data_IF_521600624714
#
_entry.id   IF_521600624714
#
_cell.length_a   1.000
_cell.length_b   1.000
_cell.length_c   1.000
_cell.angle_alpha   90.00
_cell.angle_beta   90.00
_cell.angle_gamma   90.00
#
_symmetry.space_group_name_H-M   'P 1'
#
loop_
_entity.id
_entity.type
_entity.pdbx_description
1 polymer ?
#
# COMPACT_ATOMS: atom_id res chain seq x y z
N UNK A 1 -18.83 31.23 38.82
CA UNK A 1 -17.34 31.51 39.48
C UNK A 1 -17.49 32.81 38.50
N UNK A 2 -16.66 33.89 38.90
CA UNK A 2 -16.29 34.95 38.30
C UNK A 2 -14.51 34.93 38.73
N UNK A 3 -14.03 35.11 37.84
CA UNK A 3 -12.54 34.88 37.23
C UNK A 3 -12.25 36.26 36.35
N UNK A 4 -10.45 37.24 36.84
CA UNK A 4 -10.10 38.12 35.91
C UNK A 4 -9.55 37.57 34.86
N UNK A 5 -9.61 38.62 33.87
CA UNK A 5 -8.87 38.24 32.61
C UNK A 5 -7.72 37.31 32.56
N UNK A 6 -6.67 38.11 33.58
CA UNK A 6 -5.92 37.98 33.68
C UNK A 6 -5.37 37.01 34.73
N UNK A 7 -6.46 36.47 35.83
CA UNK A 7 -6.60 35.26 36.17
C UNK A 7 -6.42 33.78 35.99
N UNK A 8 -7.76 34.43 34.54
CA UNK A 8 -7.53 32.94 33.73
C UNK A 8 -6.36 32.61 32.71
N UNK A 9 -5.60 33.78 32.10
CA UNK A 9 -4.78 33.29 31.61
C UNK A 9 -3.46 32.42 32.53
N UNK A 10 -2.86 33.82 33.47
CA UNK A 10 -2.41 32.73 34.02
C UNK A 10 -2.64 30.91 34.41
N UNK A 11 -3.92 30.64 34.62
CA UNK A 11 -4.38 29.46 34.61
C UNK A 11 -4.48 28.78 33.23
N UNK A 12 -4.35 29.22 32.26
CA UNK A 12 -4.39 28.68 31.32
C UNK A 12 -2.80 28.05 30.27
N UNK A 13 -2.18 29.26 30.95
CA UNK A 13 -0.64 29.33 30.65
C UNK A 13 0.23 28.42 31.56
N UNK A 14 -0.48 27.72 32.72
CA UNK A 14 0.33 26.53 33.72
C UNK A 14 -0.26 25.59 33.54
N UNK A 15 -1.48 24.92 33.40
CA UNK A 15 -1.84 23.61 32.75
C UNK A 15 -2.71 23.52 31.54
N UNK A 16 -2.87 22.46 30.70
CA UNK A 16 -3.55 22.27 29.70
C UNK A 16 -5.47 22.68 29.89
N UNK A 17 -5.90 23.36 28.98
CA UNK A 17 -7.25 23.57 28.99
C UNK A 17 -7.99 22.57 29.38
N UNK A 18 -7.87 20.86 28.88
CA UNK A 18 -8.53 19.81 29.34
C UNK A 18 -8.11 19.33 30.72
N UNK A 19 -7.82 20.04 31.84
CA UNK A 19 -7.10 19.72 33.21
C UNK A 19 -7.85 21.18 33.86
N UNK A 20 -7.88 22.30 33.32
CA UNK A 20 -8.58 23.64 33.90
C UNK A 20 -9.62 23.61 33.53
N UNK A 21 -10.24 23.52 32.39
CA UNK A 21 -12.05 23.24 32.49
C UNK A 21 -13.26 22.29 33.37
N UNK A 22 -12.61 20.95 33.62
CA UNK A 22 -13.33 20.85 34.88
C UNK A 22 -12.98 21.00 36.17
N UNK A 23 -12.35 22.24 36.28
CA UNK A 23 -12.09 22.90 37.65
C UNK A 23 -13.19 23.81 37.32
N UNK A 24 -13.51 24.20 36.13
CA UNK A 24 -14.12 25.68 36.34
C UNK A 24 -15.22 24.80 35.59
N UNK A 25 -16.19 23.50 35.92
CA UNK A 25 -17.03 22.94 35.68
C UNK A 25 -17.77 23.25 34.33
N UNK A 26 -17.10 23.31 33.47
CA UNK A 26 -17.44 23.28 31.75
C UNK A 26 -16.08 22.43 30.98
N UNK A 27 -16.38 22.46 29.73
CA UNK A 27 -15.81 21.41 28.77
C UNK A 27 -14.22 22.46 28.00
N UNK A 28 -13.49 21.80 27.98
CA UNK A 28 -12.51 21.89 27.49
C UNK A 28 -12.65 22.95 25.80
N UNK A 29 -13.92 22.52 25.47
CA UNK A 29 -14.74 23.32 23.97
C UNK A 29 -14.79 24.39 24.69
N UNK A 30 -16.21 24.64 25.78
CA UNK A 30 -16.74 25.66 26.04
C UNK A 30 -15.28 26.88 26.88
N UNK A 31 -13.99 26.30 27.35
CA UNK A 31 -13.05 27.23 27.67
C UNK A 31 -12.06 27.49 26.53
N UNK A 32 -11.85 27.02 25.41
CA UNK A 32 -11.23 27.37 24.39
C UNK A 32 -11.95 28.60 23.66
N UNK A 33 -13.62 28.45 23.74
CA UNK A 33 -14.40 29.53 23.41
C UNK A 33 -14.30 31.18 24.02
N UNK A 34 -14.34 31.03 25.51
CA UNK A 34 -14.34 31.74 26.38
C UNK A 34 -13.08 32.26 26.12
N UNK A 35 -11.45 31.56 25.78
CA UNK A 35 -10.74 32.15 25.55
C UNK A 35 -10.40 32.96 24.54
N UNK A 36 -11.16 32.61 23.43
CA UNK A 36 -11.53 33.10 22.25
C UNK A 36 -12.37 34.91 21.73
N UNK A 37 -13.27 34.60 22.95
CA UNK A 37 -14.04 35.43 23.01
C UNK A 37 -12.86 36.93 23.53
N UNK A 38 -12.40 36.57 24.89
CA UNK A 38 -11.93 37.45 26.01
C UNK A 38 -10.52 37.51 25.47
N UNK A 39 -9.86 37.19 24.19
CA UNK A 39 -8.57 37.42 23.58
C UNK A 39 -7.37 37.21 24.41
N UNK A 40 -7.75 35.75 25.05
CA UNK A 40 -6.62 35.27 25.93
C UNK A 40 -5.84 34.34 25.33
N UNK A 41 -4.81 34.66 24.50
CA UNK A 41 -3.92 33.42 24.25
C UNK A 41 -3.24 32.40 25.33
N UNK A 42 -3.52 31.31 24.65
CA UNK A 42 -2.79 30.18 25.85
C UNK A 42 -2.40 29.37 24.56
N UNK A 43 -1.40 28.68 24.87
CA UNK A 43 0.00 27.81 24.45
C UNK A 43 -0.99 26.48 23.92
N UNK A 44 -0.78 26.57 22.71
CA UNK A 44 -1.49 25.39 21.56
C UNK A 44 -0.62 23.39 22.19
N UNK A 45 -1.42 22.55 21.49
CA UNK A 45 -0.61 21.25 22.38
C UNK A 45 0.58 20.92 22.03
N UNK A 46 1.36 21.64 21.30
CA UNK A 46 2.47 21.33 21.24
C UNK A 46 3.63 22.13 22.03
N UNK A 47 3.03 23.22 22.60
CA UNK A 47 3.83 23.78 23.71
C UNK A 47 4.04 22.53 24.89
N UNK A 48 3.12 21.82 25.21
CA UNK A 48 3.25 21.44 26.13
C UNK A 48 3.75 19.68 25.84
N UNK A 49 3.79 19.23 25.10
CA UNK A 49 4.75 18.76 24.33
C UNK A 49 6.12 18.84 24.57
N UNK A 50 6.53 20.15 23.91
CA UNK A 50 8.24 20.57 24.18
C UNK A 50 8.48 20.51 25.41
N UNK A 51 7.33 21.44 26.45
CA UNK A 51 7.90 21.38 28.44
C UNK A 51 7.50 20.32 28.73
N UNK A 52 7.05 19.18 28.65
CA UNK A 52 7.62 18.11 28.84
C UNK A 52 9.01 17.27 28.58
N UNK A 53 9.11 17.56 27.04
CA UNK A 53 10.65 16.66 26.71
C UNK A 53 11.63 17.97 27.23
N UNK A 54 11.94 19.07 27.76
CA UNK A 54 12.61 19.62 28.41
C UNK A 54 13.39 20.65 27.47
N UNK A 55 12.62 20.74 26.56
CA UNK A 55 12.69 21.55 25.15
C UNK A 55 12.33 23.00 25.43
N UNK A 56 12.87 24.36 24.70
CA UNK A 56 12.66 25.55 25.01
C UNK A 56 11.20 25.90 24.39
N UNK A 57 10.50 26.43 25.34
CA UNK A 57 8.90 26.48 24.61
C UNK A 57 8.70 28.02 25.46
N UNK A 58 8.27 28.91 24.07
CA UNK A 58 7.97 30.14 24.63
C UNK A 58 6.67 30.32 24.82
N UNK A 59 6.21 31.21 25.75
CA UNK A 59 4.57 31.54 26.34
C UNK A 59 4.10 32.65 25.82
N UNK A 60 3.27 32.55 24.62
CA UNK A 60 2.32 33.71 24.36
C UNK A 60 2.08 34.76 24.98
N UNK A 61 2.88 36.34 24.45
CA UNK A 61 2.27 37.76 25.51
C UNK A 61 0.93 37.66 26.00
N UNK A 62 -0.12 38.33 26.89
CA UNK A 62 -1.15 38.36 27.15
C UNK A 62 -1.14 40.07 26.36
N UNK A 63 -1.66 40.41 25.06
CA UNK A 63 -2.36 41.62 24.71
C UNK A 63 -2.44 42.53 25.69
N UNK A 64 -2.33 43.70 26.04
CA UNK A 64 -2.88 44.49 26.82
C UNK A 64 -4.55 45.13 26.55
N UNK A 65 -5.20 44.56 27.30
CA UNK A 65 -7.00 45.11 27.49
C UNK A 65 -7.20 45.20 29.00
N UNK A 66 -8.28 46.14 28.86
CA UNK A 66 -9.04 45.69 30.30
C UNK A 66 -9.00 44.78 30.96
N UNK A 67 -9.01 44.71 32.21
CA UNK A 67 -9.21 43.56 33.34
C UNK A 67 -10.52 43.09 33.50
N UNK A 68 -11.35 42.68 32.65
CA UNK A 68 -12.49 42.00 32.91
C UNK A 68 -12.83 41.41 33.41
N UNK A 69 -14.16 41.21 34.07
CA UNK A 69 -14.61 40.39 34.95
C UNK A 69 -14.95 39.04 34.32
N UNK A 70 -14.97 37.80 34.10
CA UNK A 70 -15.28 36.63 33.19
C UNK A 70 -16.01 35.76 33.89
N UNK A 71 -17.81 35.66 33.88
CA UNK A 71 -18.59 34.90 34.24
C UNK A 71 -18.73 33.46 34.00
N UNK A 72 -17.77 32.64 34.65
CA UNK A 72 -18.16 31.34 34.05
C UNK A 72 -19.39 30.50 34.76
N UNK A 73 -20.27 30.14 34.22
CA UNK A 73 -21.31 29.24 34.65
C UNK A 73 -21.04 27.75 34.69
N UNK A 74 -20.97 26.89 35.39
CA UNK A 74 -21.00 25.87 35.35
C UNK A 74 -22.12 24.92 34.45
N UNK A 75 -21.70 24.19 33.59
CA UNK A 75 -23.28 23.23 32.97
C UNK A 75 -23.26 22.38 33.91
N UNK A 76 -24.20 22.17 34.09
CA UNK A 76 -25.12 20.93 34.40
C UNK A 76 -25.13 20.00 33.36
N UNK A 77 -23.85 19.12 33.67
CA UNK A 77 -23.88 17.71 32.66
C UNK A 77 -25.13 17.07 32.48
N UNK A 78 -25.82 17.34 31.57
CA UNK A 78 -27.03 15.85 30.95
C UNK A 78 -26.02 14.85 30.85
N UNK A 79 -26.36 13.75 31.46
CA UNK A 79 -26.06 12.51 31.25
C UNK A 79 -26.18 11.91 30.11
N UNK A 80 -24.83 11.99 28.86
CA UNK A 80 -25.09 11.28 27.79
C UNK A 80 -25.23 9.83 28.04
N UNK A 81 -26.99 9.55 27.66
CA UNK A 81 -27.03 7.76 27.82
C UNK A 81 -26.42 6.88 26.67
N UNK A 82 -25.42 6.07 27.39
CA UNK A 82 -25.07 4.96 26.77
C UNK A 82 -25.93 4.27 25.90
N UNK A 83 -25.57 4.09 24.55
CA UNK A 83 -26.75 3.18 23.78
C UNK A 83 -25.91 1.57 24.27
N UNK A 84 -26.50 0.96 25.34
CA UNK A 84 -27.09 -0.12 25.41
C UNK A 84 -27.69 -1.05 24.09
N UNK A 85 -27.40 -1.71 23.24
CA UNK A 85 -27.98 -2.56 22.87
C UNK A 85 -29.14 -3.71 23.87
N UNK A 86 -30.04 -3.76 23.09
CA UNK A 86 -31.20 -3.85 23.77
C UNK A 86 -32.47 -4.84 22.44
N UNK A 87 -32.34 -5.72 22.12
CA UNK A 87 -33.01 -6.82 21.67
C UNK A 87 -34.52 -6.48 22.28
N UNK A 88 -35.20 -6.47 21.09
CA UNK A 88 -36.78 -6.33 21.71
C UNK A 88 -37.56 -5.48 22.14
N UNK A 89 -38.20 -4.38 21.09
CA UNK A 89 -39.07 -3.31 21.41
C UNK A 89 -39.76 -3.04 19.35
N UNK A 90 -40.46 -4.16 19.23
CA UNK A 90 -41.97 -3.81 18.59
C UNK A 90 -42.28 -2.40 18.37
N UNK A 91 -41.54 -1.42 17.26
CA UNK A 91 -42.18 -0.46 17.03
C UNK A 91 -43.05 -0.57 16.33
N UNK A 92 -44.28 0.19 16.38
CA UNK A 92 -45.92 0.61 15.42
C UNK A 92 -44.65 1.27 14.16
N UNK A 93 -45.48 0.80 12.66
CA UNK A 93 -44.72 1.18 11.76
C UNK A 93 -45.63 2.51 11.73
N UNK A 94 -44.58 3.84 11.34
CA UNK A 94 -45.21 5.28 11.37
C UNK A 94 -45.42 4.86 9.63
N UNK A 95 -46.07 5.31 9.18
CA UNK A 95 -46.52 5.59 7.83
C UNK A 95 -45.18 6.13 7.50
N UNK A 96 -45.31 5.19 5.80
CA UNK A 96 -44.45 5.89 4.76
C UNK A 96 -43.87 7.01 4.41
N UNK A 97 -43.16 7.74 5.23
CA UNK A 97 -42.32 9.06 4.66
C UNK A 97 -41.62 8.10 3.43
N UNK A 98 -42.37 8.09 2.43
CA UNK A 98 -41.25 8.32 0.64
C UNK A 98 -40.21 8.79 0.98
N UNK A 99 -39.05 7.76 1.28
CA UNK A 99 -38.05 8.62 1.28
C UNK A 99 -37.30 9.63 0.16
N UNK A 100 -37.29 10.64 0.70
CA UNK A 100 -37.02 11.73 -0.35
C UNK A 100 -35.54 11.50 -1.17
N UNK A 101 -35.25 10.50 -1.90
CA UNK A 101 -34.16 10.68 -2.94
C UNK A 101 -33.25 10.96 -2.70
N UNK A 102 -32.08 10.74 -1.94
CA UNK A 102 -30.64 11.27 -2.11
C UNK A 102 -30.42 11.96 -3.20
N UNK A 103 -30.78 13.43 -3.01
CA UNK A 103 -30.06 14.12 -4.03
C UNK A 103 -28.79 13.95 -5.04
N UNK A 104 -27.66 13.59 -3.62
CA UNK A 104 -26.33 12.53 -4.54
C UNK A 104 -26.00 11.60 -3.11
N UNK A 105 -25.37 10.34 -4.36
CA UNK A 105 -24.82 9.42 -3.08
C UNK A 105 -24.00 9.48 -2.12
N UNK A 106 -23.87 8.93 -1.27
CA UNK A 106 -23.01 8.46 -0.19
C UNK A 106 -21.45 8.85 -0.38
N UNK A 107 -20.84 7.83 -1.73
CA UNK A 107 -19.87 7.52 -1.87
C UNK A 107 -18.43 9.31 -2.70
N UNK A 108 -19.96 9.74 -3.17
CA UNK A 108 -19.36 10.85 -4.02
C UNK A 108 -19.41 12.15 -3.05
N UNK A 109 -19.73 12.44 -1.97
CA UNK A 109 -19.21 13.17 -0.90
C UNK A 109 -17.68 13.84 -1.01
N UNK A 110 -17.74 14.94 -1.42
CA UNK A 110 -16.21 15.50 -1.01
C UNK A 110 -15.07 14.87 -2.24
N UNK A 111 -15.54 14.17 -2.95
CA UNK A 111 -14.90 13.57 -4.18
C UNK A 111 -14.50 14.20 -5.22
N UNK A 112 -15.40 15.09 -5.24
CA UNK A 112 -14.87 16.48 -6.12
C UNK A 112 -13.65 17.05 -6.02
N UNK A 113 -13.46 17.47 -4.77
CA UNK A 113 -12.24 18.57 -4.15
C UNK A 113 -11.26 18.05 -4.41
N UNK A 114 -11.22 16.49 -4.00
CA UNK A 114 -10.23 15.53 -4.16
C UNK A 114 -9.76 15.16 -5.77
N UNK A 115 -10.49 15.23 -6.17
CA UNK A 115 -10.24 15.08 -7.97
C UNK A 115 -9.18 16.09 -8.54
N UNK A 116 -9.84 17.59 -8.05
CA UNK A 116 -9.34 18.78 -8.72
C UNK A 116 -8.30 18.97 -7.70
N UNK A 117 -7.81 18.32 -6.54
CA UNK A 117 -6.09 17.91 -6.06
C UNK A 117 -5.51 17.48 -6.89
N UNK A 118 -5.51 17.82 -8.36
CA UNK A 118 -4.42 16.94 -9.20
C UNK A 118 -3.39 16.98 -8.92
N UNK A 119 -2.25 15.89 -10.17
CA UNK A 119 -1.02 16.62 -10.06
C UNK A 119 -0.76 17.44 -11.20
N UNK A 120 0.20 18.29 -11.67
CA UNK A 120 0.30 19.40 -12.85
C UNK A 120 0.18 18.76 -13.80
N UNK A 121 -1.18 18.58 -14.31
CA UNK A 121 -1.20 17.89 -16.03
C UNK A 121 -1.69 19.15 -16.76
N UNK A 122 -0.87 19.04 -17.94
CA UNK A 122 -0.99 19.59 -19.21
C UNK A 122 -2.36 19.90 -19.83
N UNK A 123 -2.86 21.17 -20.73
CA UNK A 123 -4.12 21.12 -20.99
C UNK A 123 -3.98 20.06 -22.01
N UNK A 124 -5.47 19.44 -21.52
CA UNK A 124 -5.64 18.22 -22.31
C UNK A 124 -5.44 16.95 -21.76
N UNK A 125 -4.89 16.62 -20.30
CA UNK A 125 -4.67 15.33 -19.64
C UNK A 125 -5.79 15.15 -19.01
N UNK A 126 -6.06 13.96 -18.33
CA UNK A 126 -6.47 13.30 -17.29
C UNK A 126 -6.15 14.35 -15.63
N UNK A 127 -7.22 13.95 -15.38
CA UNK A 127 -6.98 14.23 -13.48
C UNK A 127 -6.29 13.12 -13.15
N UNK A 128 -5.38 13.57 -12.60
CA UNK A 128 -4.32 12.68 -11.53
C UNK A 128 -3.97 13.29 -10.26
N UNK A 129 -5.00 13.15 -9.27
CA UNK A 129 -5.40 12.91 -7.96
C UNK A 129 -4.53 12.62 -7.13
N UNK A 130 -4.00 13.01 -6.29
CA UNK A 130 -2.72 12.68 -5.05
C UNK A 130 -3.92 11.17 -4.76
N UNK A 131 -5.07 11.40 -3.91
CA UNK A 131 -5.77 10.77 -3.16
C UNK A 131 -5.63 8.94 -3.99
N UNK A 132 -5.37 8.22 -3.74
CA UNK A 132 -5.44 6.87 -4.23
C UNK A 132 -6.80 6.23 -3.66
N UNK A 133 -7.46 6.10 -2.95
CA UNK A 133 -8.77 5.67 -2.13
C UNK A 133 -10.19 7.01 -2.41
N UNK A 134 -10.06 6.37 -4.07
CA UNK A 134 -11.67 7.71 -4.41
C UNK A 134 -12.17 6.79 -5.80
N UNK A 135 -14.10 6.87 -5.52
CA UNK A 135 -14.41 6.09 -6.63
C UNK A 135 -13.64 6.14 -7.90
N UNK A 136 -13.62 4.99 -9.01
CA UNK A 136 -12.86 4.86 -10.38
C UNK A 136 -13.87 5.92 -11.23
N UNK A 137 -13.16 6.93 -11.21
CA UNK A 137 -13.68 7.91 -12.35
C UNK A 137 -12.62 8.74 -13.01
N UNK A 138 -12.36 8.29 -13.99
CA UNK A 138 -11.45 9.11 -15.10
C UNK A 138 -12.04 10.12 -15.72
N UNK A 139 -11.84 11.14 -15.16
CA UNK A 139 -11.91 12.42 -16.21
C UNK A 139 -11.40 13.31 -16.05
N UNK A 140 -11.10 13.89 -17.66
CA UNK A 140 -10.68 15.72 -17.48
C UNK A 140 -11.08 16.42 -16.38
N UNK A 141 -10.62 17.87 -16.35
CA UNK A 141 -11.24 18.87 -15.65
C UNK A 141 -12.47 19.79 -16.10
N UNK A 142 -12.38 19.33 -17.66
CA UNK A 142 -13.74 20.48 -18.17
C UNK A 142 -15.01 18.99 -17.80
N UNK A 143 -14.85 18.02 -17.83
CA UNK A 143 -15.68 16.66 -17.93
C UNK A 143 -15.85 16.36 -16.47
N UNK A 144 -15.46 16.73 -15.71
CA UNK A 144 -15.49 16.41 -14.00
C UNK A 144 -16.93 16.26 -13.59
N UNK A 145 -17.43 17.57 -13.97
CA UNK A 145 -18.84 17.40 -13.79
C UNK A 145 -19.75 16.60 -13.87
N UNK A 146 -20.00 16.41 -14.85
CA UNK A 146 -20.58 15.27 -15.74
C UNK A 146 -20.24 13.66 -15.29
N UNK A 147 -18.70 13.77 -15.61
CA UNK A 147 -18.47 12.36 -14.81
C UNK A 147 -19.30 12.37 -13.56
N UNK A 148 -19.01 13.01 -12.90
CA UNK A 148 -19.78 13.18 -10.95
C UNK A 148 -21.57 12.98 -11.07
N UNK A 149 -22.22 13.34 -12.09
CA UNK A 149 -23.44 13.60 -12.18
C UNK A 149 -23.44 12.31 -13.19
N UNK A 150 -22.85 11.47 -13.79
CA UNK A 150 -23.34 9.94 -14.48
C UNK A 150 -22.81 9.19 -13.46
N UNK A 151 -22.20 9.32 -12.32
CA UNK A 151 -21.45 8.47 -11.65
C UNK A 151 -22.52 8.46 -10.60
N UNK A 152 -23.12 9.56 -9.88
CA UNK A 152 -24.14 9.39 -9.05
C UNK A 152 -25.69 9.03 -9.42
N UNK A 153 -26.38 9.39 -10.68
CA UNK A 153 -27.50 8.36 -11.14
C UNK A 153 -27.04 7.21 -11.13
N UNK A 154 -25.96 6.46 -11.87
CA UNK A 154 -25.61 5.27 -11.88
C UNK A 154 -25.75 4.74 -10.74
N UNK A 155 -24.84 5.14 -9.17
CA UNK A 155 -25.34 4.09 -8.14
C UNK A 155 -26.09 4.49 -7.28
N UNK A 156 -26.85 5.57 -7.56
CA UNK A 156 -28.02 5.85 -6.82
C UNK A 156 -29.17 4.64 -7.82
N UNK A 157 -29.27 4.51 -8.89
CA UNK A 157 -30.07 3.40 -9.61
C UNK A 157 -29.53 1.91 -9.21
N UNK A 158 -28.57 1.51 -8.95
CA UNK A 158 -27.81 0.37 -8.31
C UNK A 158 -28.23 0.24 -6.89
N UNK A 159 -28.09 1.47 -5.79
CA UNK A 159 -28.46 1.52 -4.55
C UNK A 159 -30.43 1.13 -4.82
N UNK A 160 -31.21 2.03 -5.35
CA UNK A 160 -32.76 1.82 -5.69
C UNK A 160 -32.94 0.05 -6.11
N UNK A 161 -32.21 -1.18 -6.50
CA UNK A 161 -32.42 -2.32 -6.43
C UNK A 161 -32.04 -2.89 -5.45
N UNK A 162 -31.32 -1.85 -4.66
CA UNK A 162 -30.74 -2.78 -3.23
C UNK A 162 -29.00 -3.31 -3.34
N UNK A 163 -28.41 -2.61 -4.37
CA UNK A 163 -27.23 -3.10 -4.74
C UNK A 163 -26.31 -1.71 -4.21
N UNK A 164 -25.85 -1.83 -3.05
CA UNK A 164 -24.86 -0.55 -2.21
C UNK A 164 -23.31 -1.05 -3.16
N UNK A 165 -22.94 0.17 -3.58
CA UNK A 165 -22.03 0.71 -3.94
C UNK A 165 -20.90 1.29 -3.08
N UNK A 166 -19.52 0.78 -3.30
CA UNK A 166 -18.73 0.95 -2.11
C UNK A 166 -16.96 1.26 -2.73
N UNK A 167 -15.93 1.34 -2.29
CA UNK A 167 -14.66 0.81 -2.42
C UNK A 167 -14.23 -0.06 -1.57
N UNK A 168 -13.41 -1.17 -2.59
CA UNK A 168 -13.55 -2.37 -1.93
C UNK A 168 -12.18 -2.20 -0.42
N UNK A 169 -12.86 -3.25 0.17
CA UNK A 169 -11.97 -3.24 1.71
C UNK A 169 -10.59 -3.50 0.83
N UNK A 170 -9.69 -3.16 2.06
CA UNK A 170 -7.59 -4.04 1.66
C UNK A 170 -7.76 -5.75 1.92
N UNK A 171 -8.76 -6.04 2.42
CA UNK A 171 -8.84 -7.24 3.23
C UNK A 171 -9.55 -8.56 1.34
N UNK A 172 -10.31 -7.79 0.64
CA UNK A 172 -11.01 -8.42 -0.50
C UNK A 172 -10.43 -8.98 -1.43
N UNK A 173 -9.17 -8.45 -1.46
CA UNK A 173 -8.29 -9.11 -2.65
C UNK A 173 -8.42 -8.69 -3.94
N UNK A 174 -8.82 -7.46 -4.30
CA UNK A 174 -10.45 -7.36 -5.12
C UNK A 174 -9.30 -6.47 -6.28
N UNK A 175 -8.97 -6.36 -7.47
CA UNK A 175 -8.42 -5.63 -8.37
C UNK A 175 -9.12 -5.14 -10.01
N UNK A 176 -8.68 -4.26 -10.20
CA UNK A 176 -8.72 -3.29 -10.84
C UNK A 176 -8.48 -3.55 -12.25
N UNK A 177 -9.44 -4.08 -13.04
CA UNK A 177 -9.16 -4.63 -14.22
C UNK A 177 -8.26 -3.31 -15.10
N UNK A 178 -7.73 -3.79 -16.13
CA UNK A 178 -7.36 -2.60 -17.20
C UNK A 178 -7.72 -2.05 -18.87
N UNK A 179 -8.79 -0.85 -18.18
CA UNK A 179 -9.78 -0.33 -18.86
C UNK A 179 -9.18 0.53 -19.69
N UNK A 180 -9.41 0.38 -21.23
CA UNK A 180 -8.49 0.60 -22.42
C UNK A 180 -9.68 2.42 -22.34
N UNK A 181 -9.08 3.32 -22.33
CA UNK A 181 -9.53 4.93 -22.70
C UNK A 181 -9.80 5.72 -23.80
N UNK A 182 -9.03 4.61 -24.90
CA UNK A 182 -9.35 4.70 -26.62
C UNK A 182 -10.90 4.47 -26.57
N UNK A 183 -11.64 5.79 -27.39
CA UNK A 183 -12.93 5.65 -27.85
C UNK A 183 -12.94 4.42 -29.00
N UNK A 184 -11.95 4.72 -29.84
CA UNK A 184 -11.70 3.64 -31.09
C UNK A 184 -10.20 3.15 -30.55
N UNK A 185 -10.44 1.92 -30.71
CA UNK A 185 -9.20 1.07 -29.70
C UNK A 185 -8.08 1.09 -31.26
N UNK A 186 -6.77 1.37 -30.88
CA UNK A 186 -5.92 1.93 -32.45
C UNK A 186 -4.90 1.20 -31.53
N UNK A 187 -3.83 0.33 -31.79
CA UNK A 187 -2.52 -0.24 -31.76
C UNK A 187 -1.43 0.90 -31.40
N UNK A 188 -1.34 1.90 -31.70
CA UNK A 188 -0.51 2.83 -31.37
C UNK A 188 -1.24 3.32 -30.37
N UNK A 189 -1.32 3.62 -29.06
CA UNK A 189 -1.68 4.43 -27.95
C UNK A 189 -1.03 5.94 -27.83
N UNK A 190 -1.19 6.80 -28.43
CA UNK A 190 -0.63 8.59 -28.27
C UNK A 190 -1.24 9.68 -27.10
N UNK A 191 -1.57 8.87 -25.69
CA UNK A 191 -1.83 9.80 -24.89
C UNK A 191 -0.75 10.25 -23.80
N UNK A 192 -1.12 11.78 -23.75
CA UNK A 192 0.25 12.33 -22.36
C UNK A 192 1.40 12.70 -23.47
N UNK A 193 2.00 13.11 -22.71
CA UNK A 193 3.70 13.59 -23.23
C UNK A 193 4.25 12.62 -23.91
N UNK A 194 5.03 12.35 -24.60
CA UNK A 194 5.60 11.92 -25.76
C UNK A 194 5.64 10.47 -25.92
N UNK A 195 3.68 10.47 -25.62
CA UNK A 195 2.90 9.25 -26.37
C UNK A 195 2.84 8.28 -24.82
N UNK A 196 3.32 8.22 -23.96
CA UNK A 196 4.10 7.77 -22.14
C UNK A 196 3.15 8.01 -21.64
N UNK A 197 2.04 8.77 -21.63
CA UNK A 197 1.19 9.11 -20.40
C UNK A 197 0.57 8.34 -19.50
N UNK A 198 0.95 7.69 -17.97
CA UNK A 198 -0.08 7.39 -17.31
C UNK A 198 -1.44 8.26 -16.92
N UNK A 199 -2.31 6.90 -16.97
CA UNK A 199 -3.78 7.40 -16.79
C UNK A 199 -3.69 7.47 -15.32
N UNK A 200 -4.42 8.16 -14.31
CA UNK A 200 -4.83 8.16 -12.95
C UNK A 200 -5.41 6.92 -12.81
N UNK A 201 -5.75 5.54 -11.35
CA UNK A 201 -6.38 4.63 -11.33
C UNK A 201 -6.47 4.69 -9.55
N UNK A 202 -7.69 4.30 -9.20
CA UNK A 202 -7.49 4.60 -7.64
C UNK A 202 -7.03 3.11 -7.05
N UNK A 203 -6.34 2.81 -6.11
CA UNK A 203 -6.00 1.50 -5.50
C UNK A 203 -6.74 0.34 -5.34
N UNK A 204 -8.04 0.92 -5.48
CA UNK A 204 -9.03 -0.18 -4.99
C UNK A 204 -10.22 0.11 -5.79
N UNK A 205 -10.60 -1.14 -6.43
CA UNK A 205 -11.65 -0.61 -7.20
C UNK A 205 -13.17 -0.02 -6.75
N UNK A 206 -14.25 0.58 -7.23
CA UNK A 206 -15.51 0.82 -7.18
C UNK A 206 -16.04 -0.51 -7.53
N UNK A 207 -16.65 -1.19 -5.96
CA UNK A 207 -17.48 -2.65 -6.31
C UNK A 207 -18.87 -2.43 -5.66
N UNK A 208 -19.81 -3.52 -6.10
CA UNK A 208 -21.11 -3.67 -5.36
C UNK A 208 -21.00 -5.17 -5.43
N UNK A 209 -22.19 -5.87 -4.49
CA UNK A 209 -22.59 -7.13 -4.68
C UNK A 209 -23.62 -7.38 -4.69
N UNK A 210 -24.05 -8.67 -6.19
CA UNK A 210 -25.19 -8.96 -6.02
C UNK A 210 -25.02 -10.84 -5.00
N UNK A 211 -25.99 -10.37 -4.57
CA UNK A 211 -25.75 -11.34 -2.87
C UNK A 211 -23.98 -11.33 -2.69
N UNK A 212 -23.65 -12.33 -3.39
CA UNK A 212 -21.87 -12.76 -2.78
C UNK A 212 -21.21 -12.54 -4.22
N UNK A 213 -21.50 -12.28 -5.20
CA UNK A 213 -20.62 -11.75 -6.28
C UNK A 213 -20.24 -10.55 -6.33
N UNK A 214 -19.36 -10.15 -6.27
CA UNK A 214 -18.23 -8.73 -6.43
C UNK A 214 -18.39 -8.40 -7.64
N UNK A 215 -18.57 -6.80 -7.95
CA UNK A 215 -18.66 -6.28 -9.58
C UNK A 215 -18.28 -5.11 -9.35
N UNK A 216 -16.83 -5.33 -9.93
CA UNK A 216 -16.05 -3.58 -10.40
C UNK A 216 -16.72 -2.85 -11.06
N UNK A 217 -16.63 -1.89 -10.67
CA UNK A 217 -17.03 -0.12 -11.83
C UNK A 217 -16.48 0.16 -12.25
N UNK A 218 -16.37 0.53 -13.64
CA UNK A 218 -15.15 2.08 -13.81
C UNK A 218 -16.05 2.96 -14.40
N UNK A 219 -15.82 4.31 -14.48
CA UNK A 219 -16.34 5.12 -15.21
C UNK A 219 -15.13 6.16 -15.76
N UNK A 220 -14.91 5.91 -16.84
CA UNK A 220 -13.83 6.34 -17.80
C UNK A 220 -14.48 7.17 -18.61
N UNK A 221 -13.70 9.00 -18.78
CA UNK A 221 -13.51 9.33 -20.04
C UNK A 221 -12.67 9.06 -20.83
N UNK A 222 -13.75 8.90 -22.87
CA UNK A 222 -12.83 8.27 -23.63
C UNK A 222 -11.59 9.45 -24.02
N UNK A 223 -10.81 8.59 -24.58
CA UNK A 223 -10.27 9.76 -25.57
C UNK A 223 -10.46 9.65 -27.05
N UNK A 224 -10.39 10.65 -28.06
CA UNK A 224 -10.21 10.48 -29.38
C UNK A 224 -9.15 11.13 -29.93
N UNK A 225 -8.39 10.63 -31.19
CA UNK A 225 -7.56 10.92 -32.23
C UNK A 225 -7.52 12.24 -32.34
N UNK A 226 -6.53 13.39 -31.62
CA UNK A 226 -7.06 15.04 -32.73
C UNK A 226 -6.16 15.06 -33.04
N UNK A 227 -5.41 15.90 -34.31
CA UNK A 227 -4.58 16.50 -34.94
C UNK A 227 -4.65 17.50 -34.01
N UNK A 228 -3.50 18.19 -33.22
CA UNK A 228 -2.22 19.05 -32.50
C UNK A 228 -0.96 19.68 -33.24
N UNK A 229 -1.75 20.90 -33.27
CA UNK A 229 -0.49 21.78 -34.30
C UNK A 229 0.40 22.49 -33.09
N UNK A 230 1.45 22.50 -33.28
CA UNK A 230 2.34 23.07 -32.17
C UNK A 230 2.62 24.43 -32.74
N UNK A 231 2.31 25.97 -32.05
CA UNK A 231 2.79 26.72 -31.64
C UNK A 231 3.23 27.56 -30.52
N UNK A 232 3.66 28.22 -31.08
CA UNK A 232 4.92 29.12 -30.03
C UNK A 232 5.58 28.40 -28.52
N UNK A 233 5.50 27.32 -28.57
CA UNK A 233 6.44 26.58 -27.67
C UNK A 233 4.89 25.55 -26.88
N UNK A 234 3.81 25.66 -27.20
CA UNK A 234 2.81 24.98 -26.17
C UNK A 234 1.78 24.18 -27.74
N UNK A 235 0.72 23.02 -27.61
CA UNK A 235 0.06 22.37 -28.55
C UNK A 235 -1.37 22.58 -28.86
N UNK A 236 -1.83 23.33 -29.82
CA UNK A 236 -3.12 23.63 -29.75
C UNK A 236 -4.00 22.77 -30.46
N UNK A 237 -5.42 22.02 -30.39
CA UNK A 237 -6.10 21.47 -31.14
C UNK A 237 -6.31 22.32 -32.47
N UNK A 238 -5.83 21.59 -33.42
CA UNK A 238 -6.13 22.25 -35.13
C UNK A 238 -7.13 22.85 -35.46
N UNK A 239 -8.34 22.58 -34.69
CA UNK A 239 -9.63 22.83 -35.02
C UNK A 239 -10.06 24.00 -34.14
N UNK A 240 -9.22 24.19 -33.56
CA UNK A 240 -9.24 25.14 -32.36
C UNK A 240 -9.69 26.95 -32.94
N UNK A 241 -10.08 27.89 -31.83
CA UNK A 241 -10.25 29.13 -32.92
C UNK A 241 -8.43 29.55 -32.99
N UNK A 242 -7.94 29.44 -32.05
CA UNK A 242 -6.71 29.78 -31.90
C UNK A 242 -5.77 29.95 -33.14
N UNK A 243 -5.60 28.55 -33.30
CA UNK A 243 -4.97 28.05 -34.68
C UNK A 243 -5.82 28.56 -36.29
N UNK A 244 -7.08 29.12 -36.10
CA UNK A 244 -8.22 29.45 -37.40
C UNK A 244 -8.08 30.49 -37.63
N UNK A 245 -7.93 31.33 -36.34
CA UNK A 245 -7.72 32.56 -36.58
C UNK A 245 -6.02 33.16 -36.55
N UNK A 246 -4.78 32.14 -36.56
CA UNK A 246 -3.52 32.57 -37.03
C UNK A 246 -3.23 32.94 -38.36
N UNK A 247 -2.55 34.01 -38.67
CA UNK A 247 -1.98 34.69 -39.70
C UNK A 247 -0.80 33.40 -40.39
N UNK A 248 -1.01 32.91 -41.39
CA UNK A 248 -0.06 32.60 -42.17
C UNK A 248 1.45 32.36 -41.89
N UNK A 249 1.88 33.98 -41.35
CA UNK A 249 3.17 34.17 -41.09
C UNK A 249 3.53 33.74 -39.22
N UNK A 250 2.80 33.68 -38.42
CA UNK A 250 3.29 33.15 -38.01
C UNK A 250 2.77 31.64 -37.44
N UNK A 251 2.27 31.10 -38.59
CA UNK A 251 2.04 29.18 -38.74
C UNK A 251 3.44 28.76 -39.08
N UNK A 252 4.27 29.78 -39.66
CA UNK A 252 5.90 29.29 -40.25
C UNK A 252 6.43 28.01 -39.78
N UNK A 253 6.88 28.59 -38.39
CA UNK A 253 7.10 27.45 -37.53
C UNK A 253 5.87 26.49 -37.16
N UNK A 254 5.27 26.32 -37.49
CA UNK A 254 4.42 25.37 -36.77
C UNK A 254 4.18 23.86 -37.34
N UNK A 255 4.35 22.77 -36.59
CA UNK A 255 4.27 21.49 -37.51
C UNK A 255 2.77 20.74 -36.67
N UNK A 256 2.29 19.67 -37.40
CA UNK A 256 1.14 18.69 -36.85
C UNK A 256 1.60 17.60 -36.29
N UNK A 257 0.87 17.11 -35.35
CA UNK A 257 0.93 15.81 -34.78
C UNK A 257 -0.32 15.09 -34.12
N UNK A 258 -0.14 13.88 -33.95
CA UNK A 258 -1.37 13.25 -33.41
C UNK A 258 -1.28 13.17 -32.47
N UNK A 259 -2.47 13.25 -31.26
CA UNK A 259 -2.59 12.95 -29.76
C UNK A 259 -3.71 12.57 -29.41
N UNK A 260 -3.87 11.47 -29.00
CA UNK A 260 -5.27 10.81 -28.12
C UNK A 260 -5.34 11.77 -26.60
N UNK A 261 -6.61 12.51 -27.30
CA UNK A 261 -6.94 13.79 -26.11
C UNK A 261 -8.56 13.04 -25.23
N UNK A 262 -8.32 13.47 -24.40
CA UNK A 262 -10.29 13.66 -23.66
C UNK A 262 -11.18 14.21 -24.53
N UNK A 263 -12.28 13.26 -25.03
CA UNK A 263 -13.30 13.82 -25.94
C UNK A 263 -14.70 14.11 -25.02
N UNK A 264 -14.64 14.27 -23.83
CA UNK A 264 -15.92 14.88 -22.60
C UNK A 264 -16.77 13.25 -23.04
N UNK A 265 -16.82 12.41 -23.79
CA UNK A 265 -17.83 11.34 -23.99
C UNK A 265 -17.23 10.08 -22.71
N UNK A 266 -18.03 9.68 -22.34
CA UNK A 266 -17.67 8.72 -21.42
C UNK A 266 -18.37 6.73 -21.51
N UNK A 267 -17.30 6.25 -21.02
CA UNK A 267 -17.67 4.68 -20.84
C UNK A 267 -17.79 3.81 -19.36
N UNK A 268 -18.95 3.50 -19.34
CA UNK A 268 -18.88 2.59 -18.11
C UNK A 268 -18.24 0.99 -18.24
N UNK A 269 -17.23 0.52 -17.82
CA UNK A 269 -16.82 -0.90 -17.31
C UNK A 269 -17.54 -1.26 -16.28
N UNK A 270 -18.02 -2.35 -16.18
CA UNK A 270 -18.27 -2.98 -15.65
C UNK A 270 -17.53 -4.46 -15.58
N UNK A 271 -16.56 -5.42 -14.37
CA UNK A 271 -15.85 -5.95 -14.27
C UNK A 271 -15.67 -6.97 -13.15
N UNK A 272 -15.26 -8.33 -13.84
CA UNK A 272 -14.91 -9.07 -12.61
C UNK A 272 -13.81 -8.85 -11.67
N UNK A 273 -13.87 -8.16 -10.45
CA UNK A 273 -12.49 -8.10 -9.58
C UNK A 273 -11.64 -9.27 -9.03
N UNK A 274 -12.14 -10.14 -9.50
CA UNK A 274 -11.50 -11.59 -9.30
C UNK A 274 -10.50 -11.54 -10.35
N UNK A 275 -9.08 -12.01 -9.43
CA UNK A 275 -7.84 -12.58 -10.51
C UNK A 275 -7.94 -13.75 -11.04
N UNK A 276 -7.62 -13.80 -12.16
CA UNK A 276 -7.99 -15.21 -12.87
C UNK A 276 -9.54 -15.31 -13.69
N UNK A 277 -10.53 -14.33 -13.28
CA UNK A 277 -11.87 -14.56 -14.21
C UNK A 277 -11.62 -13.01 -15.04
N UNK A 278 -11.52 -13.82 -16.27
CA UNK A 278 -12.00 -12.42 -17.34
C UNK A 278 -12.89 -12.58 -17.87
N UNK A 279 -13.95 -11.30 -17.16
CA UNK A 279 -15.34 -11.07 -17.69
C UNK A 279 -15.35 -9.65 -17.59
N UNK A 280 -16.07 -8.60 -18.46
CA UNK A 280 -15.85 -7.46 -18.35
C UNK A 280 -16.96 -7.29 -19.34
N UNK A 281 -18.16 -6.09 -19.12
CA UNK A 281 -18.75 -5.71 -20.12
C UNK A 281 -19.02 -3.65 -19.88
N UNK A 282 -19.31 -3.66 -21.39
CA UNK A 282 -18.41 -2.01 -21.68
C UNK A 282 -19.74 -1.46 -22.75
N UNK A 283 -19.92 -0.35 -21.74
CA UNK A 283 -21.23 0.55 -21.91
C UNK A 283 -20.60 1.89 -22.85
N UNK A 284 -21.02 2.51 -24.18
CA UNK A 284 -20.10 3.25 -24.32
C UNK A 284 -21.30 4.84 -24.83
N UNK A 285 -20.95 6.01 -24.55
CA UNK A 285 -21.48 7.20 -25.51
C UNK A 285 -21.33 7.39 -26.75
N UNK A 286 -21.85 7.43 -27.10
CA UNK A 286 -21.60 7.97 -28.68
C UNK A 286 -22.91 9.61 -28.92
N UNK A 287 -22.51 9.93 -29.78
CA UNK A 287 -23.28 11.52 -30.39
C UNK A 287 -24.73 11.05 -30.28
N UNK A 288 -25.44 10.04 -30.38
CA UNK A 288 -27.08 9.87 -30.71
C UNK A 288 -27.11 9.30 -28.91
N UNK A 289 -26.49 8.90 -28.16
CA UNK A 289 -26.75 7.98 -27.33
C UNK A 289 -26.15 8.72 -26.02
N UNK A 290 -26.71 9.46 -24.77
CA UNK A 290 -26.58 8.87 -23.79
C UNK A 290 -26.29 8.53 -22.87
N UNK A 291 -25.23 8.24 -21.98
CA UNK A 291 -25.36 7.25 -20.94
C UNK A 291 -26.10 7.08 -19.76
N UNK A 292 -26.61 8.26 -19.22
CA UNK A 292 -27.73 8.70 -18.69
C UNK A 292 -29.05 7.65 -18.84
N UNK A 293 -29.03 7.81 -20.22
CA UNK A 293 -30.24 6.84 -20.75
C UNK A 293 -29.97 5.47 -20.93
N UNK A 294 -28.76 4.74 -21.03
CA UNK A 294 -28.63 3.59 -20.59
C UNK A 294 -28.80 2.78 -19.51
N UNK A 295 -28.50 3.38 -18.26
CA UNK A 295 -28.66 3.32 -16.98
C UNK A 295 -29.29 2.20 -16.43
N UNK A 296 -30.71 2.06 -16.91
CA UNK A 296 -31.80 1.40 -17.26
C UNK A 296 -31.59 -0.48 -17.59
N UNK A 297 -30.91 -0.38 -18.36
CA UNK A 297 -30.31 -1.12 -19.09
C UNK A 297 -29.36 -1.79 -18.52
N UNK A 298 -28.64 -0.86 -18.21
CA UNK A 298 -27.10 -1.53 -17.50
C UNK A 298 -27.02 -2.18 -16.49
N UNK A 299 -27.84 -1.69 -15.47
CA UNK A 299 -28.84 -2.61 -14.29
C UNK A 299 -28.96 -3.88 -14.49
N UNK A 300 -30.35 -4.32 -15.24
CA UNK A 300 -30.65 -5.10 -16.04
C UNK A 300 -29.74 -6.12 -16.57
N UNK A 301 -28.48 -6.00 -17.23
CA UNK A 301 -27.65 -6.81 -17.88
C UNK A 301 -26.73 -7.15 -16.57
N UNK A 302 -26.65 -6.24 -15.76
CA UNK A 302 -25.68 -6.36 -14.62
C UNK A 302 -26.25 -7.66 -13.77
N UNK A 303 -27.52 -7.69 -13.84
CA UNK A 303 -27.78 -8.76 -12.62
C UNK A 303 -28.68 -9.91 -13.55
N UNK A 304 -28.43 -9.99 -15.13
CA UNK A 304 -28.64 -11.20 -15.83
C UNK A 304 -27.27 -11.78 -15.61
N UNK A 305 -26.07 -10.94 -15.88
CA UNK A 305 -24.75 -11.57 -15.60
C UNK A 305 -24.16 -12.11 -14.71
N UNK A 306 -25.12 -12.16 -13.13
CA UNK A 306 -24.86 -12.84 -12.05
C UNK A 306 -24.84 -14.02 -11.85
N UNK A 307 -25.56 -15.11 -12.71
CA UNK A 307 -24.98 -16.43 -12.86
C UNK A 307 -24.08 -16.98 -13.68
N UNK A 308 -23.79 -16.24 -14.92
CA UNK A 308 -22.65 -16.57 -15.81
C UNK A 308 -21.45 -15.96 -14.85
N UNK A 309 -21.09 -15.05 -14.25
CA UNK A 309 -19.79 -14.50 -13.52
C UNK A 309 -19.94 -15.34 -11.88
N UNK A 310 -20.80 -16.14 -11.41
CA UNK A 310 -20.66 -16.78 -10.22
C UNK A 310 -20.09 -17.95 -11.16
N UNK A 311 -20.35 -18.76 -11.74
CA UNK A 311 -19.81 -19.91 -12.72
C UNK A 311 -18.80 -19.81 -13.10
N UNK A 312 -18.49 -18.68 -13.60
CA UNK A 312 -16.84 -18.21 -13.45
C UNK A 312 -15.97 -18.23 -12.23
N UNK A 313 -16.29 -17.41 -11.22
CA UNK A 313 -15.36 -17.54 -10.17
C UNK A 313 -15.49 -18.56 -9.62
N UNK A 314 -16.95 -19.58 -9.04
CA UNK A 314 -16.53 -21.11 -8.72
C UNK A 314 -15.33 -21.46 -9.21
N UNK A 315 -15.40 -21.41 -10.92
CA UNK A 315 -14.72 -22.43 -11.77
C UNK A 315 -13.07 -21.79 -11.45
N UNK A 316 -12.87 -20.69 -11.37
CA UNK A 316 -11.56 -20.31 -10.83
C UNK A 316 -11.34 -20.45 -9.27
N UNK A 317 -11.61 -20.53 -8.70
CA UNK A 317 -11.45 -21.26 -7.47
C UNK A 317 -11.12 -22.24 -7.22
N UNK A 318 -11.45 -23.45 -7.56
CA UNK A 318 -11.55 -24.81 -8.00
C UNK A 318 -9.88 -24.69 -8.98
N UNK A 319 -9.44 -24.06 -9.93
CA UNK A 319 -8.41 -24.43 -10.33
C UNK A 319 -7.18 -23.38 -9.73
N UNK A 320 -7.39 -22.66 -8.95
CA UNK A 320 -6.19 -22.09 -7.73
C UNK A 320 -6.24 -22.97 -6.49
N UNK A 321 -7.35 -23.21 -6.21
CA UNK A 321 -7.13 -24.76 -4.88
C UNK A 321 -6.45 -25.93 -5.77
N UNK A 322 -6.51 -26.33 -6.89
CA UNK A 322 -5.45 -27.28 -7.65
C UNK A 322 -4.14 -26.81 -7.98
N UNK A 323 -3.50 -25.50 -8.40
CA UNK A 323 -2.91 -25.18 -8.77
C UNK A 323 -2.05 -25.00 -7.43
N UNK A 324 -2.82 -24.55 -6.02
CA UNK A 324 -1.91 -24.56 -4.92
C UNK A 324 -1.55 -26.27 -4.69
N UNK A 325 -2.30 -27.11 -4.75
CA UNK A 325 -2.42 -28.28 -3.86
C UNK A 325 -0.98 -29.00 -4.74
N UNK A 326 -0.89 -28.54 -6.46
CA UNK A 326 0.54 -29.22 -7.00
C UNK A 326 1.99 -28.53 -6.90
N UNK A 327 1.85 -27.17 -6.13
CA UNK A 327 3.05 -26.43 -5.81
C UNK A 327 3.08 -26.59 -4.52
N UNK A 328 2.13 -26.85 -3.72
CA UNK A 328 2.52 -27.67 -2.54
C UNK A 328 3.24 -28.92 -2.44
N UNK A 329 2.74 -30.17 -3.11
CA UNK A 329 3.53 -31.18 -3.53
C UNK A 329 4.68 -31.00 -4.14
N UNK A 330 4.53 -29.90 -4.92
CA UNK A 330 6.31 -29.39 -5.68
C UNK A 330 6.91 -29.49 -4.60
N UNK A 331 6.85 -28.92 -3.78
CA UNK A 331 7.91 -27.92 -2.86
C UNK A 331 7.83 -29.09 -1.95
N UNK A 332 7.10 -29.63 -1.35
CA UNK A 332 7.40 -31.21 -0.06
C UNK A 332 8.25 -32.50 -1.17
N UNK A 333 8.16 -32.76 -2.60
CA UNK A 333 9.22 -33.20 -3.41
C UNK A 333 10.88 -32.36 -3.53
N UNK A 334 10.44 -31.33 -3.41
CA UNK A 334 11.67 -30.46 -3.64
C UNK A 334 12.11 -30.59 -2.56
N UNK A 335 11.93 -30.36 -1.10
CA UNK A 335 12.61 -30.27 0.11
C UNK A 335 12.43 -31.90 0.66
N UNK A 336 12.21 -32.57 0.38
CA UNK A 336 13.22 -34.18 0.52
C UNK A 336 13.70 -34.28 -0.56
N UNK A 337 14.23 -34.26 -2.00
CA UNK A 337 15.33 -33.97 -2.69
C UNK A 337 16.41 -33.23 -1.98
N UNK A 338 15.97 -31.78 -1.66
CA UNK A 338 17.19 -31.33 -0.69
C UNK A 338 17.82 -31.80 0.42
N UNK A 339 17.15 -32.35 1.60
CA UNK A 339 16.96 -33.12 2.64
C UNK A 339 17.53 -34.27 2.34
N UNK A 340 17.63 -34.95 1.32
CA UNK A 340 18.35 -36.38 1.03
C UNK A 340 20.14 -35.40 0.27
N UNK A 341 19.79 -34.77 -0.69
CA UNK A 341 21.25 -34.14 -0.56
C UNK A 341 22.23 -33.92 0.03
N UNK A 342 21.82 -33.22 1.04
CA UNK A 342 22.04 -32.92 2.31
C UNK A 342 23.01 -33.64 2.92
N UNK A 343 22.04 -34.81 3.20
CA UNK A 343 22.80 -36.30 3.82
C UNK A 343 23.62 -36.73 3.02
N UNK A 344 23.42 -36.95 1.87
CA UNK A 344 24.31 -37.60 1.52
C UNK A 344 25.74 -36.84 1.44
N UNK A 345 25.22 -35.67 1.34
CA UNK A 345 26.83 -34.70 1.27
C UNK A 345 27.26 -34.85 2.56
N UNK A 346 26.41 -34.58 3.70
CA UNK A 346 27.11 -34.84 5.16
C UNK A 346 28.31 -35.93 5.72
N UNK A 347 27.45 -37.15 4.91
CA UNK A 347 28.10 -38.26 4.96
C UNK A 347 29.71 -38.35 3.93
N UNK A 348 29.47 -37.56 2.69
CA UNK A 348 30.56 -37.61 1.72
C UNK A 348 31.61 -36.53 2.90
N UNK A 349 31.28 -35.48 3.28
CA UNK A 349 32.19 -34.70 3.77
C UNK A 349 32.83 -34.99 5.16
N UNK A 350 32.17 -35.79 5.96
CA UNK A 350 32.61 -36.42 7.10
C UNK A 350 33.75 -37.52 6.90
N UNK A 351 33.42 -38.36 5.96
CA UNK A 351 34.11 -39.36 5.77
C UNK A 351 35.86 -38.83 4.95
N UNK A 352 35.29 -38.01 4.04
CA UNK A 352 36.57 -37.32 3.76
C UNK A 352 37.49 -36.45 4.48
N UNK A 353 36.66 -35.64 5.84
CA UNK A 353 36.94 -35.31 6.53
C UNK A 353 37.73 -36.38 7.75
N UNK A 354 37.42 -37.62 8.35
CA UNK A 354 38.09 -38.73 8.38
C UNK A 354 38.98 -39.70 7.88
N UNK A 355 38.92 -39.49 6.42
CA UNK A 355 39.99 -39.92 5.90
C UNK A 355 41.14 -38.77 6.00
N UNK A 356 40.85 -37.73 5.58
CA UNK A 356 42.34 -36.71 6.10
C UNK A 356 42.96 -36.45 7.25
N UNK A 357 41.64 -36.81 8.33
CA UNK A 357 42.38 -37.00 9.90
C UNK A 357 43.46 -37.74 9.59
N UNK A 358 42.71 -39.68 9.54
CA UNK A 358 43.80 -40.54 9.19
C UNK A 358 44.88 -40.31 8.41
N UNK A 359 45.25 -39.53 7.74
CA UNK A 359 46.63 -39.45 6.57
C UNK A 359 47.47 -38.48 7.78
N UNK A 360 46.49 -37.31 8.53
CA UNK A 360 46.85 -36.42 9.37
C UNK A 360 48.35 -37.18 10.31
N UNK A 361 47.36 -38.01 10.80
CA UNK A 361 47.93 -39.49 12.17
C UNK A 361 48.89 -40.07 11.39
N UNK A 362 48.59 -40.73 10.19
CA UNK A 362 49.53 -41.60 9.90
C UNK A 362 51.52 -40.59 9.36
N UNK A 363 50.87 -39.59 9.02
CA UNK A 363 52.25 -38.86 8.70
C UNK A 363 52.83 -38.43 10.51
N UNK A 364 51.81 -37.86 11.61
CA UNK A 364 52.34 -37.94 12.53
C UNK A 364 53.31 -38.88 13.16
N UNK A 365 52.88 -39.99 12.65
CA UNK A 365 53.11 -41.29 13.29
C UNK A 365 54.56 -41.87 12.37
N UNK A 366 54.28 -41.31 11.65
CA UNK A 366 55.99 -41.64 10.03
C UNK A 366 57.31 -40.51 11.28
N UNK A 367 56.74 -39.59 11.46
CA UNK A 367 57.70 -38.47 12.40
C UNK A 367 58.30 -39.09 13.65
N UNK A 368 56.99 -39.57 14.63
CA UNK A 368 57.85 -40.62 15.48
C UNK A 368 58.30 -41.11 15.43
N UNK A 369 57.99 -42.13 14.38
CA UNK A 369 59.00 -43.49 14.45
C UNK A 369 60.42 -42.70 13.55
N UNK A 370 60.15 -41.91 12.93
CA UNK A 370 61.79 -41.05 12.45
C UNK A 370 62.69 -40.60 13.43
N UNK A 371 61.69 -40.26 14.61
CA UNK A 371 62.57 -39.56 15.98
C UNK A 371 62.88 -41.05 17.00
N UNK A 372 62.18 -41.77 17.09
CA UNK A 372 62.33 -43.03 17.69
C UNK A 372 63.27 -43.60 17.46
N UNK A 373 63.44 -43.94 15.63
CA UNK A 373 64.81 -44.40 15.16
C UNK A 373 66.05 -43.69 15.04
N UNK A 374 65.88 -42.36 15.16
CA UNK A 374 66.83 -41.45 15.28
C UNK A 374 67.83 -41.83 16.68
N UNK A 375 66.58 -41.52 17.89
CA UNK A 375 67.01 -41.44 19.25
C UNK A 375 68.07 -43.05 18.99
N UNK A 376 67.27 -44.07 18.93
CA UNK A 376 68.41 -45.57 18.81
C UNK A 376 69.25 -45.60 18.95
N UNK A 377 69.52 -45.16 17.42
CA UNK A 377 70.81 -44.81 16.49
C UNK A 377 71.47 -44.04 17.30
N UNK A 378 71.36 -43.16 17.76
CA UNK A 378 72.32 -42.39 18.66
C UNK A 378 72.85 -42.87 20.14
N UNK A 379 72.37 -43.76 20.51
CA UNK A 379 72.73 -45.05 21.70
C UNK A 379 73.99 -45.49 21.31
N UNK A 380 74.26 -45.77 19.93
CA UNK A 380 75.42 -46.57 19.43
C UNK A 380 76.56 -45.60 18.96
N UNK A 381 76.54 -44.43 19.12
CA UNK A 381 77.44 -43.22 18.88
C UNK A 381 78.27 -42.39 19.50
N UNK A 382 79.62 -42.22 18.98
CA UNK A 382 80.61 -41.53 20.12
C UNK A 382 80.11 -39.90 20.79
N UNK A 383 80.36 -39.74 21.76
CA UNK A 383 80.00 -39.07 23.04
C UNK A 383 79.50 -37.52 22.36
N UNK A 384 80.94 -37.05 22.15
CA UNK A 384 80.66 -35.10 21.05
C UNK A 384 80.04 -35.57 20.31
N UNK A 385 79.51 -35.62 19.67
CA UNK A 385 78.90 -36.05 18.21
C UNK A 385 77.33 -36.37 18.74
N UNK A 386 77.35 -37.18 19.65
CA UNK A 386 76.11 -37.32 20.63
C UNK A 386 74.76 -36.59 21.14
N UNK A 387 76.20 -35.47 21.92
CA UNK A 387 74.99 -33.87 22.72
C UNK A 387 74.70 -33.06 21.51
N UNK A 388 75.91 -32.65 20.51
CA UNK A 388 74.89 -32.32 19.75
C UNK A 388 73.31 -32.52 18.87
N UNK A 389 73.46 -34.00 18.61
CA UNK A 389 72.25 -34.58 18.03
C UNK A 389 71.00 -34.70 18.78
N UNK A 390 71.48 -35.03 19.58
CA UNK A 390 70.59 -35.25 20.75
C UNK A 390 70.03 -33.57 21.32
N UNK A 391 70.62 -32.65 21.02
CA UNK A 391 70.32 -31.02 21.31
C UNK A 391 69.43 -30.80 19.95
N UNK A 392 69.83 -31.06 18.96
CA UNK A 392 68.63 -30.93 17.33
C UNK A 392 67.52 -31.81 17.48
N UNK A 393 67.34 -32.49 18.10
CA UNK A 393 66.67 -33.66 17.84
C UNK A 393 65.45 -33.54 18.38
N UNK A 394 65.38 -32.66 20.20
CA UNK A 394 65.14 -31.54 21.24
C UNK A 394 64.78 -30.56 20.38
N UNK A 395 65.41 -29.94 19.83
CA UNK A 395 64.58 -28.69 18.99
C UNK A 395 63.57 -29.22 18.15
N UNK A 396 63.73 -29.92 17.51
CA UNK A 396 63.09 -30.69 16.34
C UNK A 396 61.83 -31.13 16.77
N UNK A 397 61.49 -31.64 18.55
CA UNK A 397 60.50 -32.31 18.54
C UNK A 397 59.66 -31.23 19.44
N UNK A 398 60.31 -30.29 19.44
CA UNK A 398 59.74 -29.13 20.32
C UNK A 398 58.94 -28.07 19.27
N UNK A 399 59.02 -28.73 17.70
CA UNK A 399 58.39 -27.67 16.59
C UNK A 399 57.07 -28.78 16.48
N UNK A 400 56.85 -29.88 16.57
CA UNK A 400 56.05 -30.95 16.16
C UNK A 400 54.49 -30.26 16.99
N UNK A 401 53.47 -30.63 16.11
CA UNK A 401 52.27 -30.51 16.94
C UNK A 401 51.95 -31.43 17.38
N UNK A 402 50.86 -31.85 18.85
CA UNK A 402 50.44 -33.03 19.47
C UNK A 402 50.15 -34.39 18.15
N UNK A 403 50.85 -35.66 18.90
CA UNK A 403 50.69 -36.86 18.34
C UNK A 403 49.73 -37.60 19.27
N UNK A 404 48.67 -37.19 19.88
CA UNK A 404 47.68 -37.75 20.26
C UNK A 404 46.64 -38.11 18.97
N UNK A 405 46.44 -39.66 19.45
CA UNK A 405 45.50 -39.65 18.43
C UNK A 405 43.90 -39.05 18.88
N UNK A 406 43.89 -38.73 20.60
CA UNK A 406 42.52 -38.21 20.42
C UNK A 406 42.47 -37.09 19.76
N UNK A 407 43.18 -35.97 20.22
CA UNK A 407 42.99 -34.54 19.01
C UNK A 407 42.41 -34.64 17.94
N UNK A 408 43.34 -35.60 17.43
CA UNK A 408 43.05 -35.50 15.99
C UNK A 408 41.11 -36.30 15.54
N UNK A 409 41.06 -36.54 16.52
CA UNK A 409 39.48 -37.02 16.78
C UNK A 409 37.85 -36.32 17.37
N UNK A 410 39.24 -35.54 18.09
CA UNK A 410 38.24 -34.30 18.16
C UNK A 410 38.06 -33.25 17.57
N UNK A 411 38.63 -33.46 16.38
CA UNK A 411 38.38 -32.34 15.28
C UNK A 411 37.43 -32.75 14.23
N UNK A 412 37.04 -34.33 14.38
CA UNK A 412 36.10 -34.82 13.31
C UNK A 412 34.71 -34.55 13.66
N UNK A 413 33.75 -34.08 12.97
CA UNK A 413 32.35 -34.19 12.71
C UNK A 413 31.56 -35.15 12.17
N UNK A 414 30.54 -35.86 12.87
CA UNK A 414 29.96 -37.08 12.41
C UNK A 414 29.12 -36.61 11.26
N UNK A 415 28.32 -37.53 10.53
CA UNK A 415 27.12 -36.92 9.64
C UNK A 415 26.26 -36.41 9.87
N UNK A 416 25.73 -36.82 11.43
CA UNK A 416 24.11 -36.59 12.23
C UNK A 416 24.57 -34.96 12.22
N UNK A 417 26.01 -34.85 12.97
CA UNK A 417 26.24 -33.54 13.72
C UNK A 417 26.34 -32.39 12.35
N UNK A 418 26.66 -32.86 11.28
CA UNK A 418 26.80 -32.07 9.97
C UNK A 418 25.12 -31.93 9.61
N UNK A 419 24.43 -33.10 9.04
CA UNK A 419 22.98 -32.54 8.86
C UNK A 419 22.00 -33.66 9.37
N UNK A 420 21.01 -33.08 10.42
CA UNK A 420 20.21 -34.04 10.51
C UNK A 420 18.93 -33.92 9.76
N UNK A 421 18.74 -35.26 9.81
CA UNK A 421 17.66 -35.79 8.33
C UNK A 421 16.02 -34.51 8.68
N UNK A 422 15.43 -34.06 8.11
CA UNK A 422 14.27 -33.57 8.61
C UNK A 422 13.04 -34.86 8.02
N UNK A 423 13.02 -35.46 7.18
CA UNK A 423 12.22 -36.35 6.58
C UNK A 423 13.24 -37.80 6.48
N UNK A 424 12.38 -38.96 7.50
CA UNK A 424 12.95 -40.43 7.26
C UNK A 424 12.76 -41.08 6.31
#
# INVERSE_FOLDING_TARGET
MQLTRLELYKRVCDRPLSKVAPELGISGTVLAAICKRYQIPYPGSGYWTRKSLGLPAELPTLPEASDETIEIMPSVAKPRKKRTLEEGSVRKPKPDAKLRRPARHPLLFGVEEHLRKTRDVKNGEFLRPYKRILPDLVSSETALLRALSTANDLYLALDEQGYRVHIAQAADNLHRIHVREQEVERKDRRYGRDHSGSIWAPDRPTVFYIDKVPIGLALTEMTERVTMRYLNGDYHREDSSLIRSAKSWQLTHSWTTEQDMPCGRFRIVAYSPKKGVDWSVSWQETEQQLLGTLIPRIVETLRASKNNLRRLMDAEDAAEAKRKREREEEWARYERREDARKTAQALTDSRQQLAEIIERWGRAMTVERFFADAEERLKNTNDERRQRLEERLTLARAMMESVDPLDFIEGWVAPEERHRPKFL
#
